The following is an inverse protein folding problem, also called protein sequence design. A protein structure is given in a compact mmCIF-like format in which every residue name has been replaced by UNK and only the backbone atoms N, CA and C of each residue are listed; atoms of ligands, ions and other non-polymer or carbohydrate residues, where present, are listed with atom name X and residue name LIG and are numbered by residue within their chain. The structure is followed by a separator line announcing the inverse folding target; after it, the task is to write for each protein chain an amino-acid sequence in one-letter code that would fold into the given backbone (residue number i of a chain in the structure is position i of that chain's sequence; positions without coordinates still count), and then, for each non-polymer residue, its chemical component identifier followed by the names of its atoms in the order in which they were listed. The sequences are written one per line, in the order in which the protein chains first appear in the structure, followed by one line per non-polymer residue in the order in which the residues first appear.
data_IF_586195237600
#
_entry.id   IF_586195237600
#
_cell.length_a   1.000
_cell.length_b   1.000
_cell.length_c   1.000
_cell.angle_alpha   90.00
_cell.angle_beta   90.00
_cell.angle_gamma   90.00
#
_symmetry.space_group_name_H-M   'P 1'
#
loop_
_entity.id
_entity.type
_entity.pdbx_description
1 polymer ?
#
# COMPACT_ATOMS: atom_id res chain seq x y z
N UNK A 1 -8.75 -6.89 -13.22
CA UNK A 1 -9.31 -6.00 -11.62
C UNK A 1 -9.65 -4.63 -12.87
N UNK A 2 -10.02 -3.82 -11.63
CA UNK A 2 -10.44 -2.21 -12.43
C UNK A 2 -9.58 -1.32 -11.55
N UNK A 3 -9.52 -0.12 -11.79
CA UNK A 3 -8.91 0.65 -10.92
C UNK A 3 -9.59 0.94 -9.62
N UNK A 4 -10.92 1.06 -9.36
CA UNK A 4 -11.55 1.01 -8.32
C UNK A 4 -11.13 0.06 -7.04
N UNK A 5 -11.33 -1.27 -8.01
CA UNK A 5 -11.01 -2.07 -7.18
C UNK A 5 -9.63 -2.09 -6.58
N UNK A 6 -8.82 -2.13 -7.71
CA UNK A 6 -7.78 -1.54 -7.02
C UNK A 6 -7.15 -0.66 -5.98
N UNK A 7 -7.77 0.77 -6.13
CA UNK A 7 -8.09 1.50 -5.03
C UNK A 7 -8.23 1.40 -3.74
N UNK A 8 -9.51 0.16 -3.77
CA UNK A 8 -9.89 -0.23 -2.56
C UNK A 8 -9.25 -1.37 -1.81
N UNK A 9 -8.42 -1.82 -2.51
CA UNK A 9 -7.41 -2.41 -2.12
C UNK A 9 -6.09 -2.05 -1.38
N UNK A 10 -5.66 -0.82 -1.99
CA UNK A 10 -4.76 0.16 -1.20
C UNK A 10 -5.19 1.00 -0.03
N UNK A 11 -6.66 1.39 -0.18
CA UNK A 11 -7.40 1.59 1.19
C UNK A 11 -7.61 0.71 2.30
N UNK A 12 -8.01 -0.18 1.76
CA UNK A 12 -7.79 -1.42 3.07
C UNK A 12 -6.58 -1.71 3.69
N UNK A 13 -5.71 -1.68 2.86
CA UNK A 13 -4.18 -2.55 3.32
C UNK A 13 -3.44 -0.74 3.97
N UNK A 14 -3.75 0.21 3.56
CA UNK A 14 -3.05 1.42 4.65
C UNK A 14 -3.84 1.55 5.92
N UNK A 15 -5.06 1.18 5.83
CA UNK A 15 -5.72 1.03 7.44
C UNK A 15 -4.70 -0.02 8.05
N UNK A 16 -5.06 -1.44 7.93
CA UNK A 16 -4.12 -2.40 8.02
C UNK A 16 -2.84 -1.96 8.76
N UNK A 17 -2.02 -1.41 7.64
CA UNK A 17 -0.57 -1.06 7.88
C UNK A 17 -0.87 0.09 9.32
N UNK A 18 -1.13 0.99 9.25
CA UNK A 18 -1.68 1.84 10.39
C UNK A 18 -2.28 1.16 11.84
N UNK A 19 -3.03 0.14 11.73
CA UNK A 19 -3.69 -0.36 12.81
C UNK A 19 -2.39 -1.52 13.27
N UNK A 20 -1.69 -1.83 12.59
CA UNK A 20 -0.61 -2.64 13.11
C UNK A 20 0.42 -1.51 13.48
N UNK A 21 1.19 -0.67 12.84
CA UNK A 21 1.71 0.18 13.58
C UNK A 21 1.18 0.85 15.05
N UNK A 22 0.19 1.01 15.32
CA UNK A 22 -0.44 1.55 16.57
C UNK A 22 -0.57 0.85 17.80
N UNK A 23 -0.23 -0.59 17.10
CA UNK A 23 -0.64 -2.10 18.01
C UNK A 23 1.21 -2.14 18.45
N UNK A 24 1.87 -2.59 17.39
CA UNK A 24 3.03 -2.99 17.38
C UNK A 24 4.34 -2.29 17.27
N UNK A 25 4.26 -0.95 16.72
CA UNK A 25 5.17 0.05 16.50
C UNK A 25 5.66 0.05 14.78
N UNK A 26 6.05 1.33 14.62
CA UNK A 26 6.29 1.50 13.35
C UNK A 26 7.35 0.35 12.76
N UNK A 27 8.31 -0.15 13.40
CA UNK A 27 9.84 -0.61 12.88
C UNK A 27 9.00 -2.08 12.89
N UNK A 28 8.03 -2.86 13.67
CA UNK A 28 7.64 -4.10 13.84
C UNK A 28 7.79 -4.64 12.53
N UNK A 29 8.42 -6.41 13.04
CA UNK A 29 8.29 -6.99 11.56
C UNK A 29 6.38 -6.72 10.70
N UNK A 30 5.66 -6.88 11.35
CA UNK A 30 4.14 -6.53 10.98
C UNK A 30 4.51 -5.37 10.52
N UNK A 31 3.96 -4.41 10.71
CA UNK A 31 4.53 -2.87 10.17
C UNK A 31 5.44 -2.80 8.91
N UNK A 32 6.41 -3.37 9.08
CA UNK A 32 7.30 -3.45 8.03
C UNK A 32 6.50 -4.29 6.41
N UNK A 33 5.91 -5.49 7.23
CA UNK A 33 5.49 -6.39 6.17
C UNK A 33 4.09 -5.88 5.65
N UNK A 34 3.49 -5.17 6.35
CA UNK A 34 1.81 -4.47 5.93
C UNK A 34 2.41 -3.20 4.46
N UNK A 35 3.74 -2.14 5.11
CA UNK A 35 4.29 -1.37 4.60
C UNK A 35 4.89 -1.73 3.29
N UNK A 36 5.39 -3.14 2.75
CA UNK A 36 6.09 -3.74 1.79
C UNK A 36 4.64 -4.18 1.01
N UNK A 37 3.87 -4.94 1.48
CA UNK A 37 2.50 -4.68 0.43
C UNK A 37 1.74 -3.91 -0.14
N UNK A 38 1.75 -2.73 1.29
CA UNK A 38 0.93 -1.52 0.16
C UNK A 38 2.33 -0.54 -0.62
N UNK A 39 2.94 -0.97 -0.76
CA UNK A 39 4.28 -0.56 -1.57
C UNK A 39 4.01 -1.09 -3.20
N UNK A 40 3.79 -2.68 -2.97
CA UNK A 40 3.82 -3.78 -4.22
C UNK A 40 1.96 -2.89 -4.66
N UNK A 41 1.04 -2.48 -3.69
CA UNK A 41 -0.29 -2.19 -4.48
C UNK A 41 -0.55 -1.21 -5.13
N UNK A 42 0.41 0.09 -4.38
CA UNK A 42 0.96 1.26 -5.49
C UNK A 42 1.84 1.35 -6.56
N UNK A 43 2.41 0.36 -6.57
CA UNK A 43 3.40 0.12 -7.68
C UNK A 43 2.48 -0.30 -8.63
N UNK A 44 1.31 -1.52 -8.15
CA UNK A 44 1.08 -2.27 -9.31
C UNK A 44 -0.43 -1.01 -9.69
N UNK A 45 -0.74 -0.20 -8.92
CA UNK A 45 -1.80 0.73 -9.26
C UNK A 45 -0.83 1.87 -10.12
N UNK A 46 -0.24 2.29 -10.01
CA UNK A 46 1.22 2.92 -11.30
C UNK A 46 1.18 2.64 -12.22
N UNK A 47 1.43 1.32 -12.29
CA UNK A 47 2.27 0.64 -13.42
C UNK A 47 0.74 0.41 -14.62
N UNK A 48 -0.47 0.02 -13.66
CA UNK A 48 -1.26 -0.08 -14.70
C UNK A 48 -2.12 1.55 -15.07
N UNK A 49 -2.55 1.85 -14.57
CA UNK A 49 -3.37 2.84 -14.46
C UNK A 49 -2.69 4.20 -14.36
N UNK A 50 -1.47 4.44 -14.02
CA UNK A 50 -0.73 5.96 -13.88
C UNK A 50 0.46 5.82 -14.60
N UNK A 51 0.04 5.83 -16.10
CA UNK A 51 1.26 6.31 -17.05
C UNK A 51 1.39 7.96 -16.84
N UNK A 52 1.77 8.57 -15.45
CA UNK A 52 2.40 10.10 -15.30
C UNK A 52 2.82 10.39 -14.41
N UNK A 53 4.29 10.94 -14.04
CA UNK A 53 5.00 11.50 -13.04
C UNK A 53 5.18 10.65 -11.70
N UNK A 54 6.79 10.47 -11.26
CA UNK A 54 7.59 10.92 -11.45
C UNK A 54 8.86 10.30 -11.09
N UNK A 55 10.18 10.82 -11.52
CA UNK A 55 11.38 9.84 -10.80
C UNK A 55 11.80 10.40 -9.78
N UNK A 56 12.42 9.59 -8.73
CA UNK A 56 13.52 9.97 -7.55
C UNK A 56 14.55 9.26 -8.13
#
# INVERSE_FOLDING_TARGET
MTEEELLHRIELKRIEMVLMASKTGITSKQTLKASKELDDLLNMHRNLYAFQTQPT
#
